data_IF_486615041187
#
_entry.id   IF_486615041187
#
_cell.length_a   1.000
_cell.length_b   1.000
_cell.length_c   1.000
_cell.angle_alpha   90.00
_cell.angle_beta   90.00
_cell.angle_gamma   90.00
#
_symmetry.space_group_name_H-M   'P 1'
#
loop_
_entity.id
_entity.type
_entity.pdbx_description
1 polymer ?
#
# COMPACT_ATOMS: atom_id res chain seq x y z
N UNK A 1 -16.14 -41.50 -47.84
CA UNK A 1 -17.10 -40.49 -48.52
C UNK A 1 -18.42 -40.30 -48.13
N UNK A 2 -18.91 -39.18 -48.30
CA UNK A 2 -19.71 -39.13 -47.69
C UNK A 2 -21.18 -39.68 -48.49
N UNK A 3 -21.77 -40.36 -47.83
CA UNK A 3 -23.37 -41.15 -48.65
C UNK A 3 -24.17 -39.79 -48.13
N UNK A 4 -24.90 -40.19 -49.42
CA UNK A 4 -26.55 -39.29 -49.32
C UNK A 4 -27.56 -40.20 -48.96
N UNK A 5 -28.22 -39.47 -47.86
CA UNK A 5 -29.69 -40.03 -47.34
C UNK A 5 -30.02 -41.28 -47.85
N UNK A 6 -30.48 -41.30 -49.57
CA UNK A 6 -31.01 -42.14 -50.06
C UNK A 6 -29.99 -43.46 -50.25
N UNK A 7 -28.68 -43.22 -50.87
CA UNK A 7 -27.64 -44.25 -50.59
C UNK A 7 -27.44 -44.74 -49.78
N UNK A 8 -27.25 -44.14 -48.36
CA UNK A 8 -27.03 -44.77 -46.79
C UNK A 8 -28.64 -45.22 -46.53
N UNK A 9 -29.07 -45.24 -46.84
CA UNK A 9 -30.79 -46.08 -46.58
C UNK A 9 -30.87 -47.49 -47.23
N UNK A 10 -30.35 -47.12 -48.74
CA UNK A 10 -30.53 -48.43 -49.77
C UNK A 10 -29.16 -49.11 -49.19
N UNK A 11 -27.90 -49.03 -48.70
CA UNK A 11 -26.42 -49.37 -48.08
C UNK A 11 -26.03 -49.74 -49.57
N UNK A 12 -25.71 -48.72 -50.57
CA UNK A 12 -25.07 -48.80 -51.40
C UNK A 12 -23.87 -48.01 -52.00
N UNK A 13 -23.42 -48.18 -52.89
CA UNK A 13 -22.01 -47.23 -53.09
C UNK A 13 -22.13 -45.83 -53.64
N UNK A 14 -22.55 -44.77 -52.49
CA UNK A 14 -22.58 -43.13 -52.71
C UNK A 14 -21.01 -42.72 -53.08
N UNK A 15 -20.95 -42.33 -54.76
CA UNK A 15 -20.93 -41.42 -55.47
C UNK A 15 -20.93 -40.38 -55.87
N UNK A 16 -21.05 -39.48 -54.80
CA UNK A 16 -20.95 -37.61 -54.96
C UNK A 16 -20.05 -37.32 -55.30
N UNK A 17 -20.28 -36.30 -57.13
CA UNK A 17 -19.65 -35.11 -57.66
C UNK A 17 -19.81 -34.15 -57.34
N UNK A 18 -18.70 -33.34 -57.23
CA UNK A 18 -18.88 -31.66 -57.33
C UNK A 18 -19.74 -31.57 -58.30
N UNK A 19 -19.37 -31.74 -59.55
CA UNK A 19 -20.25 -31.49 -61.03
C UNK A 19 -21.31 -31.99 -60.86
N UNK A 20 -22.03 -32.56 -60.15
CA UNK A 20 -23.42 -32.97 -60.08
C UNK A 20 -24.24 -33.12 -58.99
N UNK A 21 -25.41 -31.87 -59.04
CA UNK A 21 -26.14 -32.11 -57.95
C UNK A 21 -26.88 -32.87 -57.00
N UNK A 22 -26.43 -34.36 -58.35
CA UNK A 22 -27.41 -35.49 -57.66
C UNK A 22 -26.10 -36.98 -58.05
N UNK A 23 -25.98 -37.77 -56.59
CA UNK A 23 -24.79 -39.26 -57.29
C UNK A 23 -25.46 -39.75 -58.42
N UNK A 24 -24.77 -40.98 -59.06
CA UNK A 24 -24.73 -41.73 -59.57
C UNK A 24 -26.16 -42.91 -59.84
N UNK A 25 -26.33 -43.40 -58.30
CA UNK A 25 -27.45 -44.00 -58.06
C UNK A 25 -29.18 -43.25 -58.16
N UNK A 26 -28.78 -41.94 -57.31
CA UNK A 26 -30.13 -40.95 -57.40
C UNK A 26 -30.34 -40.60 -58.30
N UNK A 27 -29.63 -40.30 -59.77
CA UNK A 27 -30.17 -39.79 -60.76
C UNK A 27 -30.33 -41.02 -61.84
N UNK A 28 -29.99 -42.32 -61.35
CA UNK A 28 -30.35 -43.80 -62.45
C UNK A 28 -31.89 -43.76 -61.69
N UNK A 29 -32.04 -43.79 -59.87
CA UNK A 29 -33.09 -44.23 -59.31
C UNK A 29 -34.48 -42.59 -59.62
N UNK A 30 -34.27 -42.07 -60.30
CA UNK A 30 -35.45 -40.85 -60.54
C UNK A 30 -35.45 -40.51 -59.11
N UNK A 31 -34.76 -40.02 -58.50
CA UNK A 31 -34.56 -39.36 -56.82
C UNK A 31 -34.31 -37.71 -56.96
N UNK A 32 -34.90 -37.34 -57.05
CA UNK A 32 -35.21 -35.38 -56.87
C UNK A 32 -33.85 -34.87 -56.19
N UNK A 33 -34.07 -35.50 -54.95
CA UNK A 33 -33.08 -34.84 -54.21
C UNK A 33 -31.60 -35.87 -53.30
N UNK A 34 -30.68 -35.39 -53.35
CA UNK A 34 -29.68 -35.93 -53.33
C UNK A 34 -28.75 -35.31 -51.94
N UNK A 35 -29.74 -35.22 -50.77
CA UNK A 35 -28.59 -34.63 -49.74
C UNK A 35 -27.40 -35.53 -48.93
N UNK A 36 -26.39 -35.22 -48.59
CA UNK A 36 -25.83 -35.63 -48.26
C UNK A 36 -25.76 -36.14 -46.58
N UNK A 37 -26.13 -36.92 -46.09
CA UNK A 37 -26.54 -37.71 -44.69
C UNK A 37 -25.76 -36.17 -44.23
N UNK A 38 -26.43 -36.08 -42.83
CA UNK A 38 -26.24 -34.79 -42.04
C UNK A 38 -25.17 -34.84 -41.20
N UNK A 39 -24.07 -34.92 -41.39
CA UNK A 39 -22.74 -34.98 -40.00
C UNK A 39 -23.32 -34.04 -38.88
N UNK A 40 -23.89 -35.05 -37.61
CA UNK A 40 -24.72 -34.00 -37.25
C UNK A 40 -23.60 -32.56 -35.87
N UNK A 41 -23.70 -31.96 -36.38
CA UNK A 41 -22.75 -30.40 -35.64
C UNK A 41 -22.90 -30.99 -33.96
N UNK A 42 -21.64 -31.09 -33.52
CA UNK A 42 -21.28 -31.12 -32.55
C UNK A 42 -22.07 -29.90 -31.27
N UNK A 43 -22.83 -30.41 -30.28
CA UNK A 43 -23.47 -29.37 -29.43
C UNK A 43 -21.95 -29.02 -28.59
N UNK A 44 -21.86 -27.77 -28.69
CA UNK A 44 -20.68 -27.37 -27.64
C UNK A 44 -21.70 -25.99 -26.32
N UNK A 45 -22.79 -26.39 -26.42
CA UNK A 45 -23.58 -25.60 -25.30
C UNK A 45 -22.73 -26.05 -23.75
N UNK A 46 -22.69 -26.69 -23.35
CA UNK A 46 -21.67 -27.35 -22.19
C UNK A 46 -20.66 -26.61 -21.80
N UNK A 47 -19.79 -25.88 -23.36
CA UNK A 47 -18.40 -25.81 -23.06
C UNK A 47 -18.55 -23.93 -23.36
N UNK A 48 -19.82 -23.80 -23.51
CA UNK A 48 -20.02 -22.11 -23.57
C UNK A 48 -20.47 -21.37 -22.55
N UNK A 49 -21.16 -22.43 -21.82
CA UNK A 49 -21.69 -22.77 -20.15
C UNK A 49 -20.65 -22.66 -19.45
N UNK A 50 -19.65 -23.30 -19.90
CA UNK A 50 -18.27 -23.30 -18.94
C UNK A 50 -17.36 -22.27 -18.82
N UNK A 51 -17.43 -21.49 -20.39
CA UNK A 51 -16.54 -20.27 -20.31
C UNK A 51 -17.18 -18.96 -20.21
N UNK A 52 -18.97 -19.01 -20.09
CA UNK A 52 -19.59 -18.17 -19.58
C UNK A 52 -19.04 -18.08 -17.77
N UNK A 53 -19.48 -19.18 -17.16
CA UNK A 53 -18.84 -19.45 -15.64
C UNK A 53 -17.34 -19.08 -15.10
N UNK A 54 -16.67 -19.37 -16.15
CA UNK A 54 -15.30 -18.75 -15.89
C UNK A 54 -14.97 -17.52 -16.16
N UNK A 55 -15.50 -16.76 -16.80
CA UNK A 55 -15.64 -15.25 -17.16
C UNK A 55 -16.46 -14.53 -15.54
N UNK A 56 -17.00 -15.02 -15.27
CA UNK A 56 -17.95 -14.29 -14.46
C UNK A 56 -16.43 -14.78 -12.85
N UNK A 57 -16.37 -15.89 -12.90
CA UNK A 57 -15.55 -16.02 -11.74
C UNK A 57 -14.07 -15.31 -12.27
N UNK A 58 -14.03 -15.34 -13.36
CA UNK A 58 -12.19 -13.82 -13.70
C UNK A 58 -13.10 -12.37 -13.14
N UNK A 59 -14.28 -12.19 -13.90
CA UNK A 59 -14.50 -10.78 -13.45
C UNK A 59 -14.32 -10.38 -11.85
N UNK A 60 -14.94 -11.27 -10.95
CA UNK A 60 -14.86 -11.50 -9.63
C UNK A 60 -13.70 -11.41 -9.06
N UNK A 61 -12.36 -12.47 -9.62
CA UNK A 61 -11.36 -12.05 -9.06
C UNK A 61 -10.74 -10.53 -8.95
N UNK A 62 -10.64 -10.38 -10.79
CA UNK A 62 -10.35 -9.39 -10.92
C UNK A 62 -10.69 -7.86 -9.59
N UNK A 63 -12.13 -7.79 -9.78
CA UNK A 63 -12.99 -6.58 -8.51
C UNK A 63 -12.25 -7.14 -7.29
N UNK A 64 -11.83 -8.54 -6.84
CA UNK A 64 -11.13 -8.96 -5.67
C UNK A 64 -9.94 -8.13 -5.42
N UNK A 65 -9.40 -8.04 -6.46
CA UNK A 65 -7.64 -8.11 -6.61
C UNK A 65 -7.39 -6.34 -6.65
N UNK A 66 -8.50 -5.71 -7.27
CA UNK A 66 -8.46 -4.47 -7.17
C UNK A 66 -8.68 -4.02 -5.62
N UNK A 67 -9.84 -4.48 -4.92
CA UNK A 67 -10.18 -4.14 -4.05
C UNK A 67 -8.74 -4.43 -2.87
N UNK A 68 -8.39 -5.07 -2.75
CA UNK A 68 -7.36 -5.46 -1.96
C UNK A 68 -6.03 -4.74 -2.51
N UNK A 69 -5.70 -4.50 -3.69
CA UNK A 69 -4.72 -3.28 -4.10
C UNK A 69 -4.90 -2.19 -3.69
N UNK A 70 -6.26 -1.87 -3.56
CA UNK A 70 -6.49 -0.18 -3.26
C UNK A 70 -6.23 0.10 -1.56
N UNK A 71 -6.44 -1.11 -1.22
CA UNK A 71 -6.50 -1.29 0.20
C UNK A 71 -5.50 -1.27 0.87
N UNK A 72 -4.52 -1.90 0.05
CA UNK A 72 -2.78 -2.33 0.24
C UNK A 72 -1.97 -0.73 0.29
N UNK A 73 -2.42 0.23 -1.15
CA UNK A 73 -2.64 1.54 -0.78
C UNK A 73 -2.53 2.49 -0.22
N UNK A 74 -3.77 2.43 0.32
CA UNK A 74 -4.37 3.10 2.10
C UNK A 74 -3.55 2.58 3.21
N UNK A 75 -3.07 1.21 3.29
CA UNK A 75 -2.36 1.22 4.20
C UNK A 75 -1.14 1.12 4.46
N UNK A 76 -0.47 1.57 2.95
CA UNK A 76 0.69 2.09 2.80
C UNK A 76 0.64 3.48 3.32
N UNK A 77 -0.15 4.58 3.01
CA UNK A 77 -0.54 5.99 2.97
C UNK A 77 -0.45 6.33 4.83
N UNK A 78 -1.42 5.54 5.23
CA UNK A 78 -1.38 5.26 6.90
C UNK A 78 0.12 5.02 7.24
N UNK A 79 0.57 3.99 6.82
CA UNK A 79 2.25 4.00 7.75
C UNK A 79 3.14 4.53 7.47
N UNK A 80 2.87 5.66 5.94
CA UNK A 80 4.10 6.84 5.65
C UNK A 80 3.61 7.74 6.38
N UNK A 81 2.01 8.17 6.99
CA UNK A 81 1.92 9.17 7.82
C UNK A 81 2.10 9.19 9.42
N UNK A 82 1.87 7.51 9.71
CA UNK A 82 2.49 7.45 10.86
C UNK A 82 3.96 7.31 11.29
N UNK A 83 4.83 7.01 10.66
CA UNK A 83 6.15 6.75 10.21
C UNK A 83 6.66 8.64 10.59
N UNK A 84 5.80 9.55 9.53
CA UNK A 84 6.31 10.90 9.73
C UNK A 84 6.02 11.68 11.15
N UNK A 85 4.92 11.30 11.59
CA UNK A 85 4.45 11.63 13.02
C UNK A 85 5.48 11.24 13.95
N UNK A 86 6.01 9.63 13.81
CA UNK A 86 6.87 9.78 15.09
C UNK A 86 8.43 10.26 14.84
N UNK A 87 8.44 10.94 13.70
CA UNK A 87 9.72 11.14 13.60
C UNK A 87 9.85 12.98 14.18
N UNK A 88 8.61 13.24 14.07
CA UNK A 88 8.36 14.56 14.43
C UNK A 88 8.27 14.69 16.43
N UNK A 89 7.83 13.36 16.35
CA UNK A 89 7.74 13.17 18.54
C UNK A 89 9.24 13.14 18.66
N UNK A 90 9.84 12.66 17.78
CA UNK A 90 10.76 12.37 18.18
C UNK A 90 11.90 13.36 18.36
N UNK A 91 11.62 14.11 17.64
CA UNK A 91 12.44 15.58 17.33
C UNK A 91 11.93 16.68 18.68
N UNK A 92 10.66 16.31 18.73
CA UNK A 92 9.85 17.09 19.50
C UNK A 92 10.69 16.48 20.95
N UNK A 93 10.78 15.89 21.72
CA UNK A 93 11.56 15.02 22.68
C UNK A 93 12.85 15.43 22.94
N UNK A 94 13.67 14.95 21.86
CA UNK A 94 15.01 15.68 21.42
C UNK A 94 15.28 17.08 22.05
N UNK A 95 14.09 17.92 21.30
CA UNK A 95 14.04 19.78 21.55
C UNK A 95 14.11 19.69 22.84
N UNK A 96 12.81 19.39 24.09
CA UNK A 96 12.55 18.65 25.47
C UNK A 96 13.84 19.10 25.89
N UNK A 97 14.45 17.54 26.14
CA UNK A 97 15.18 17.04 26.67
C UNK A 97 16.51 17.88 26.48
N UNK A 98 16.90 18.49 25.61
CA UNK A 98 17.98 19.18 25.19
C UNK A 98 17.49 20.78 25.99
N UNK A 99 16.35 21.79 26.14
CA UNK A 99 15.89 22.29 26.67
C UNK A 99 16.00 22.45 28.48
N UNK A 100 15.47 21.24 28.70
CA UNK A 100 15.89 20.52 30.29
C UNK A 100 16.90 20.51 30.05
N UNK A 101 18.20 20.08 29.89
CA UNK A 101 19.52 20.13 30.24
C UNK A 101 19.79 22.13 30.42
N UNK A 102 19.81 22.60 29.59
CA UNK A 102 19.82 24.60 29.12
C UNK A 102 19.21 24.63 31.01
N UNK A 103 18.23 24.64 31.05
CA UNK A 103 17.57 25.08 31.89
C UNK A 103 18.33 24.77 34.02
N UNK A 104 18.61 23.19 33.50
CA UNK A 104 19.86 22.64 34.56
C UNK A 104 20.94 23.59 34.57
N UNK A 105 21.92 23.63 33.70
CA UNK A 105 23.20 24.16 33.35
C UNK A 105 23.09 25.70 34.24
N UNK A 106 21.95 26.29 33.03
CA UNK A 106 21.92 27.85 33.84
C UNK A 106 21.77 28.15 35.14
N UNK A 107 20.76 27.02 35.50
CA UNK A 107 20.67 26.93 37.58
C UNK A 107 21.64 26.79 38.07
N UNK A 108 22.73 25.88 37.51
CA UNK A 108 23.91 25.55 38.15
C UNK A 108 24.70 26.76 38.20
N UNK A 109 25.13 27.30 37.23
CA UNK A 109 25.73 28.52 37.03
C UNK A 109 25.28 29.48 37.69
N UNK A 110 23.86 30.15 37.96
CA UNK A 110 23.32 31.06 38.71
C UNK A 110 23.68 30.53 40.33
N UNK A 111 23.76 28.77 40.72
CA UNK A 111 23.90 28.79 41.92
C UNK A 111 25.81 28.81 43.04
N UNK A 112 26.55 28.71 41.67
CA UNK A 112 27.91 29.01 42.20
C UNK A 112 27.85 30.75 41.84
N UNK A 113 27.67 31.41 41.24
CA UNK A 113 27.34 32.55 41.23
C UNK A 113 26.93 33.26 42.35
N UNK A 114 25.93 32.57 43.26
CA UNK A 114 25.19 33.18 44.48
C UNK A 114 26.44 32.55 45.57
N UNK A 115 27.09 31.80 45.09
CA UNK A 115 27.82 31.11 46.28
C UNK A 115 29.16 32.23 46.56
N UNK A 116 30.05 32.42 45.39
CA UNK A 116 30.62 33.65 45.04
C UNK A 116 30.59 34.72 45.77
N UNK A 117 29.26 35.22 45.56
CA UNK A 117 28.55 36.72 45.44
C UNK A 117 28.69 36.58 47.23
N UNK A 118 28.24 35.46 48.42
CA UNK A 118 28.07 34.96 49.44
C UNK A 118 29.76 35.31 50.06
N UNK A 119 30.26 34.50 49.39
CA UNK A 119 32.00 34.47 49.87
C UNK A 119 32.47 35.78 49.96
N UNK A 120 31.99 37.10 48.46
CA UNK A 120 32.47 38.31 48.88
C UNK A 120 31.85 38.91 49.42
N UNK A 121 30.71 38.78 50.41
CA UNK A 121 30.02 39.57 51.00
C UNK A 121 30.56 39.46 52.86
N UNK A 122 30.44 38.03 52.40
CA UNK A 122 31.84 37.51 54.42
C UNK A 122 33.10 38.33 53.94
N UNK A 123 33.65 38.36 53.09
CA UNK A 123 34.84 39.11 53.02
C UNK A 123 34.84 40.80 53.56
N UNK A 124 33.95 41.19 52.89
CA UNK A 124 33.63 42.89 52.93
C UNK A 124 33.18 42.83 54.02
N UNK A 125 32.12 42.02 54.44
CA UNK A 125 31.83 42.49 56.37
C UNK A 125 33.03 42.44 57.29
N UNK A 126 34.05 41.29 56.79
CA UNK A 126 35.43 41.21 57.69
C UNK A 126 36.55 42.33 57.37
N UNK A 127 36.39 42.60 56.38
CA UNK A 127 37.04 44.09 56.01
C UNK A 127 36.66 45.50 57.15
N UNK A 128 35.36 45.77 56.61
CA UNK A 128 34.67 46.47 57.59
C UNK A 128 34.42 46.39 58.88
N UNK A 129 34.49 45.14 59.60
CA UNK A 129 34.81 45.30 60.71
C UNK A 129 36.13 45.23 61.24
N UNK A 130 37.36 44.86 60.51
CA UNK A 130 38.61 45.50 60.83
C UNK A 130 38.95 46.78 60.39
N UNK A 131 38.12 47.25 59.85
CA UNK A 131 38.01 49.08 59.86
C UNK A 131 37.57 49.35 61.03
N UNK A 132 37.87 50.03 62.14
CA UNK A 132 37.04 50.36 63.11
C UNK A 132 37.59 51.91 63.00
N UNK A 133 36.66 53.26 63.16
CA UNK A 133 37.12 54.47 62.97
C UNK A 133 38.36 55.33 63.71
N UNK A 134 39.22 54.93 63.00
CA UNK A 134 40.33 55.89 64.01
C UNK A 134 39.61 57.50 64.16
N UNK A 135 38.85 57.45 65.61
CA UNK A 135 38.63 58.84 66.18
C UNK A 135 40.02 59.90 66.20
N UNK A 136 39.43 61.31 65.34
CA UNK A 136 39.92 62.10 65.39
C UNK A 136 39.98 62.29 66.92
N UNK A 137 41.44 62.08 67.19
CA UNK A 137 41.93 62.67 68.97
C UNK A 137 41.30 63.68 69.10
N UNK A 138 40.46 64.30 69.61
CA UNK A 138 40.15 65.43 70.35
C UNK A 138 41.41 65.89 71.06
N UNK A 139 42.21 66.94 70.90
CA UNK A 139 43.20 67.56 71.45
C UNK A 139 42.20 68.71 72.33
N UNK A 140 41.96 68.32 73.29
CA UNK A 140 41.89 69.37 74.87
C UNK A 140 43.42 70.09 75.26
N UNK A 141 43.84 71.30 75.44
CA UNK A 141 44.74 72.12 76.22
C UNK A 141 46.31 72.21 75.19
N UNK A 142 46.70 73.16 75.66
CA UNK A 142 45.76 74.77 76.53
C UNK A 142 46.15 75.84 75.79
#
# INVERSE_FOLDING_TARGET
MVACTACSKSRQACRMSSLSARCGNCYRSGIATCVPVHIPVPDFSSINREIEKLSEAEEAAESRLDAEEQAATDALVRTQAARAELQRLRKQKRLLKRKEQDIFDKGWDDAEALEQLEQLELFNQEMASATVPVHPMSQFGR
#
